data_IF_078299073788
#
_entry.id   IF_078299073788
#
_cell.length_a   1.000
_cell.length_b   1.000
_cell.length_c   1.000
_cell.angle_alpha   90.00
_cell.angle_beta   90.00
_cell.angle_gamma   90.00
#
_symmetry.space_group_name_H-M   'P 1'
#
loop_
_entity.id
_entity.type
_entity.pdbx_description
1 polymer ?
#
# COMPACT_ATOMS: atom_id res chain seq x y z
N UNK A 1 -38.04 -15.22 -12.89
CA UNK A 1 -37.13 -16.33 -12.65
C UNK A 1 -35.72 -16.00 -12.07
N UNK A 2 -36.25 -14.51 -11.27
CA UNK A 2 -34.67 -13.71 -11.21
C UNK A 2 -34.08 -13.73 -9.74
N UNK A 3 -34.50 -14.34 -8.36
CA UNK A 3 -33.60 -14.23 -7.60
C UNK A 3 -32.34 -15.59 -7.33
N UNK A 4 -32.25 -15.90 -8.79
CA UNK A 4 -31.01 -16.89 -8.59
C UNK A 4 -29.68 -15.70 -9.25
N UNK A 5 -30.52 -14.52 -10.10
CA UNK A 5 -28.88 -13.82 -10.32
C UNK A 5 -29.04 -12.87 -9.17
N UNK A 6 -29.62 -12.44 -8.38
CA UNK A 6 -29.63 -11.51 -7.26
C UNK A 6 -28.71 -13.06 -5.72
N UNK A 7 -29.81 -13.80 -5.74
CA UNK A 7 -28.43 -14.79 -4.95
C UNK A 7 -27.07 -14.35 -5.14
N UNK A 8 -26.85 -14.56 -6.70
CA UNK A 8 -25.46 -14.97 -7.37
C UNK A 8 -24.17 -13.87 -7.30
N UNK A 9 -25.12 -12.62 -7.15
CA UNK A 9 -24.70 -11.20 -7.22
C UNK A 9 -23.92 -11.02 -5.68
N UNK A 10 -25.18 -11.07 -4.81
CA UNK A 10 -24.83 -11.26 -3.30
C UNK A 10 -23.59 -11.81 -3.13
N UNK A 11 -23.48 -13.34 -3.10
CA UNK A 11 -22.54 -14.11 -3.19
C UNK A 11 -21.28 -13.77 -3.85
N UNK A 12 -20.65 -12.93 -5.17
CA UNK A 12 -19.93 -12.44 -5.37
C UNK A 12 -19.30 -10.98 -5.01
N UNK A 13 -20.51 -10.39 -4.44
CA UNK A 13 -19.86 -9.36 -4.02
C UNK A 13 -19.55 -9.52 -1.91
N UNK A 14 -20.46 -10.77 -1.45
CA UNK A 14 -19.31 -10.96 -0.35
C UNK A 14 -18.35 -11.90 -0.44
N UNK A 15 -18.10 -12.46 -1.09
CA UNK A 15 -16.33 -13.41 -1.59
C UNK A 15 -15.54 -12.21 -1.80
N UNK A 16 -15.73 -11.05 -2.07
CA UNK A 16 -14.85 -10.20 -2.54
C UNK A 16 -14.78 -9.44 -1.55
N UNK A 17 -15.96 -8.75 -0.60
CA UNK A 17 -15.77 -8.53 0.54
C UNK A 17 -14.77 -9.18 1.35
N UNK A 18 -15.17 -10.57 1.72
CA UNK A 18 -14.36 -11.14 2.76
C UNK A 18 -12.98 -11.57 2.38
N UNK A 19 -12.58 -11.29 0.89
CA UNK A 19 -11.10 -10.86 0.50
C UNK A 19 -10.46 -9.22 0.91
N UNK A 20 -11.19 -8.29 0.68
CA UNK A 20 -11.28 -7.24 0.66
C UNK A 20 -10.77 -6.31 2.04
N UNK A 21 -11.89 -6.42 2.94
CA UNK A 21 -12.25 -6.22 4.02
C UNK A 21 -12.01 -6.86 5.31
N UNK A 22 -12.00 -7.97 5.07
CA UNK A 22 -11.83 -9.05 6.14
C UNK A 22 -10.52 -8.72 7.51
N UNK A 23 -11.35 -8.65 8.58
CA UNK A 23 -10.20 -8.00 9.60
C UNK A 23 -9.18 -8.97 10.07
N UNK A 24 -8.11 -8.91 9.96
CA UNK A 24 -6.58 -9.61 10.10
C UNK A 24 -6.62 -9.74 12.14
N UNK A 25 -5.94 -10.54 12.30
CA UNK A 25 -5.51 -11.14 13.88
C UNK A 25 -4.66 -9.84 14.13
N UNK A 26 -4.85 -8.84 14.96
CA UNK A 26 -4.16 -7.68 15.27
C UNK A 26 -2.27 -8.54 15.98
N UNK A 27 -1.65 -7.27 15.86
CA UNK A 27 -0.37 -7.96 16.13
C UNK A 27 0.03 -7.51 17.71
N UNK A 28 0.54 -8.67 17.87
CA UNK A 28 0.98 -8.76 19.29
C UNK A 28 2.27 -7.85 20.09
N UNK A 29 2.49 -8.01 20.87
CA UNK A 29 3.56 -7.12 21.40
C UNK A 29 5.04 -7.51 21.05
N UNK A 30 5.04 -8.89 21.23
CA UNK A 30 5.80 -10.23 21.22
C UNK A 30 6.33 -10.23 19.39
N UNK A 31 5.26 -9.78 18.20
CA UNK A 31 5.14 -9.94 17.06
C UNK A 31 6.44 -8.43 16.97
N UNK A 32 5.81 -7.58 17.63
CA UNK A 32 6.39 -6.63 17.45
C UNK A 32 7.60 -6.19 18.01
N UNK A 33 8.44 -7.01 19.17
CA UNK A 33 9.65 -7.15 19.32
C UNK A 33 10.28 -7.74 18.92
N UNK A 34 9.87 -9.02 18.32
CA UNK A 34 10.55 -9.88 17.23
C UNK A 34 10.63 -9.19 15.73
N UNK A 35 9.93 -8.21 15.56
CA UNK A 35 10.34 -7.56 14.13
C UNK A 35 10.97 -6.25 14.36
N UNK A 36 11.80 -6.16 15.85
CA UNK A 36 12.40 -5.44 16.01
C UNK A 36 13.75 -5.75 16.42
N UNK A 37 14.17 -6.80 16.66
CA UNK A 37 15.25 -7.77 16.86
C UNK A 37 15.32 -7.88 15.38
N UNK A 38 14.76 -8.47 14.64
CA UNK A 38 14.85 -8.96 12.72
C UNK A 38 15.28 -7.80 12.50
N UNK A 39 14.89 -6.44 12.07
CA UNK A 39 14.83 -5.27 12.28
C UNK A 39 16.57 -4.95 12.18
N UNK A 40 16.74 -4.42 13.65
CA UNK A 40 18.59 -4.75 13.72
C UNK A 40 18.92 -5.50 13.53
N UNK A 41 18.83 -6.91 13.44
CA UNK A 41 19.87 -7.50 12.55
C UNK A 41 19.93 -7.54 11.56
N UNK A 42 19.24 -6.80 10.64
CA UNK A 42 19.16 -6.40 8.98
C UNK A 42 19.55 -5.24 8.64
N UNK A 43 20.64 -4.41 9.90
CA UNK A 43 21.18 -3.07 9.44
C UNK A 43 20.08 -2.14 9.67
N UNK A 44 18.62 -2.32 9.53
CA UNK A 44 18.30 -0.78 10.19
C UNK A 44 18.10 -0.24 10.86
N UNK A 45 18.55 1.55 10.56
CA UNK A 45 18.49 2.08 11.47
C UNK A 45 17.96 2.34 12.94
N UNK A 46 18.46 2.25 13.84
CA UNK A 46 18.17 2.15 15.15
C UNK A 46 16.89 2.97 15.49
N UNK A 47 16.52 4.57 15.40
CA UNK A 47 15.88 5.13 15.19
C UNK A 47 14.42 4.46 14.52
N UNK A 48 14.36 4.28 13.18
CA UNK A 48 13.66 3.98 12.22
C UNK A 48 13.09 2.81 12.49
N UNK A 49 13.97 1.49 13.20
CA UNK A 49 13.28 0.34 13.83
C UNK A 49 12.50 -0.04 14.90
N UNK A 50 12.74 1.34 15.71
CA UNK A 50 12.16 1.39 17.22
C UNK A 50 10.98 2.13 16.53
N UNK A 51 10.56 2.87 15.50
CA UNK A 51 9.75 3.80 15.04
C UNK A 51 8.69 2.54 14.44
N UNK A 52 8.98 1.86 13.71
CA UNK A 52 8.37 0.38 12.99
C UNK A 52 7.90 0.04 13.98
N UNK A 53 8.52 -0.92 15.58
CA UNK A 53 8.34 -1.55 16.32
C UNK A 53 7.09 -0.57 17.04
N UNK A 54 7.05 0.37 16.74
CA UNK A 54 5.72 1.27 17.76
C UNK A 54 4.70 1.33 16.62
N UNK A 55 4.77 1.37 15.87
CA UNK A 55 3.80 0.95 14.70
C UNK A 55 3.27 0.08 14.59
N UNK A 56 4.02 -1.11 15.06
CA UNK A 56 3.10 -2.42 14.92
C UNK A 56 2.41 -2.80 16.13
N UNK A 57 2.93 -2.56 17.24
CA UNK A 57 2.47 -2.87 18.22
C UNK A 57 1.32 -2.16 18.94
N UNK A 58 1.01 -0.55 18.16
CA UNK A 58 -0.38 0.27 17.84
C UNK A 58 -1.46 -0.58 17.09
N UNK A 59 -1.31 -1.76 16.92
CA UNK A 59 -2.24 -2.22 15.75
C UNK A 59 -3.80 -2.03 16.20
N UNK A 60 -4.62 -1.18 15.27
CA UNK A 60 -5.84 -1.19 15.33
C UNK A 60 -6.91 -2.44 14.58
N UNK A 61 -5.92 -3.13 13.51
CA UNK A 61 -6.41 -3.53 12.83
C UNK A 61 -7.56 -2.84 11.34
N UNK A 62 -6.83 -1.64 11.36
CA UNK A 62 -7.51 -0.90 10.34
C UNK A 62 -6.47 -0.93 9.19
N UNK A 63 -7.24 -0.45 7.72
CA UNK A 63 -6.36 0.08 6.70
C UNK A 63 -5.94 1.02 7.02
N UNK A 64 -4.62 1.87 6.39
CA UNK A 64 -3.79 2.80 6.72
C UNK A 64 -2.94 3.29 5.02
N UNK A 65 -2.52 4.31 4.71
CA UNK A 65 -1.74 4.45 3.29
C UNK A 65 -0.44 4.76 4.13
N UNK A 66 0.50 4.02 3.13
CA UNK A 66 1.95 4.57 3.12
C UNK A 66 2.14 5.77 1.77
N UNK A 67 2.70 6.78 2.64
CA UNK A 67 2.69 8.08 1.56
C UNK A 67 4.41 7.91 1.60
N UNK A 68 4.51 7.89 0.32
CA UNK A 68 6.15 8.17 -0.61
C UNK A 68 6.08 8.80 -1.38
N UNK A 69 6.93 10.03 -0.73
CA UNK A 69 8.06 11.16 -1.67
C UNK A 69 8.93 10.45 -2.11
N UNK A 70 9.08 10.63 -3.70
CA UNK A 70 10.47 9.70 -4.27
C UNK A 70 11.29 10.87 -4.86
N UNK A 71 12.12 10.81 -5.20
CA UNK A 71 13.58 11.58 -5.94
C UNK A 71 14.32 10.18 -6.79
N UNK A 72 13.97 10.23 -8.02
CA UNK A 72 15.35 9.28 -8.82
C UNK A 72 16.45 9.77 -9.07
N UNK A 73 17.18 8.88 -9.07
CA UNK A 73 18.87 9.09 -9.23
C UNK A 73 18.76 9.24 -10.87
N UNK A 74 19.40 10.54 -11.30
CA UNK A 74 19.92 10.69 -13.05
C UNK A 74 20.43 9.22 -14.07
N UNK A 75 20.23 9.26 -14.52
CA UNK A 75 19.30 9.41 -15.88
C UNK A 75 17.76 9.51 -15.20
N UNK A 76 17.09 10.26 -15.15
CA UNK A 76 15.09 9.73 -14.07
C UNK A 76 14.61 8.77 -15.43
N UNK A 77 14.76 8.34 -16.64
CA UNK A 77 14.12 7.57 -17.30
C UNK A 77 14.27 6.17 -17.01
N UNK A 78 15.94 5.96 -17.05
CA UNK A 78 16.47 4.34 -16.77
C UNK A 78 16.20 4.08 -15.10
N UNK A 79 16.19 4.81 -14.30
CA UNK A 79 15.52 4.79 -12.82
C UNK A 79 14.33 4.73 -12.94
N UNK A 80 13.23 5.74 -13.31
CA UNK A 80 11.93 5.17 -13.40
C UNK A 80 11.81 3.94 -13.51
N UNK A 81 12.55 3.07 -15.12
CA UNK A 81 12.10 1.61 -15.59
C UNK A 81 12.37 1.25 -13.92
N UNK A 82 13.75 1.26 -13.53
CA UNK A 82 14.11 -0.11 -12.58
C UNK A 82 13.01 0.49 -11.56
N UNK A 83 12.75 1.77 -10.49
CA UNK A 83 11.29 1.60 -9.71
C UNK A 83 10.17 0.74 -10.24
N UNK A 84 9.69 0.77 -11.84
CA UNK A 84 8.78 0.42 -12.08
C UNK A 84 8.83 -1.23 -12.00
N UNK A 85 9.47 -1.78 -12.56
CA UNK A 85 10.11 -2.95 -12.28
C UNK A 85 9.68 -3.36 -11.18
N UNK A 86 10.85 -2.80 -10.15
CA UNK A 86 10.05 -2.72 -8.26
C UNK A 86 9.04 -2.96 -8.17
N UNK A 87 7.94 -1.73 -8.48
CA UNK A 87 7.11 -1.36 -8.27
C UNK A 87 5.97 -2.74 -8.72
N UNK A 88 6.06 -3.26 -9.99
CA UNK A 88 5.08 -4.71 -10.42
C UNK A 88 5.86 -5.53 -9.33
N UNK A 89 6.80 -6.21 -8.78
CA UNK A 89 6.41 -7.34 -7.82
C UNK A 89 6.15 -6.93 -6.67
N UNK A 90 6.29 -5.61 -6.01
CA UNK A 90 5.73 -5.44 -4.95
C UNK A 90 4.53 -5.21 -4.49
N UNK A 91 3.50 -4.67 -5.90
CA UNK A 91 2.31 -4.06 -6.07
C UNK A 91 1.81 -5.74 -6.31
N UNK A 92 1.97 -6.58 -6.73
CA UNK A 92 1.83 -8.32 -6.99
C UNK A 92 1.55 -8.85 -5.40
N UNK A 93 2.75 -8.69 -4.79
CA UNK A 93 2.63 -8.93 -3.12
C UNK A 93 1.30 -8.40 -2.76
N UNK A 94 1.42 -6.99 -2.79
CA UNK A 94 0.32 -6.39 -1.74
C UNK A 94 -1.34 -6.75 -2.19
N UNK A 95 -1.05 -6.87 -3.61
CA UNK A 95 -3.10 -7.19 -4.15
C UNK A 95 -3.21 -8.74 -3.87
N UNK A 96 -2.16 -9.23 -3.47
CA UNK A 96 -2.62 -10.10 -2.78
C UNK A 96 -3.13 -10.71 -1.44
N UNK A 97 -2.74 -9.35 -0.45
CA UNK A 97 -3.15 -8.96 0.60
C UNK A 97 -4.16 -7.71 0.42
N UNK A 98 -4.72 -7.40 -0.61
CA UNK A 98 -6.32 -6.68 -0.91
C UNK A 98 -5.13 -5.11 -0.44
N UNK A 99 -4.07 -4.65 -0.90
CA UNK A 99 -3.59 -3.17 -0.88
C UNK A 99 -3.43 -3.43 -2.33
N UNK A 100 -3.54 -1.70 -2.40
CA UNK A 100 -3.25 -1.11 -3.89
C UNK A 100 -3.24 -0.08 -4.00
N UNK A 101 -2.35 0.68 -4.89
CA UNK A 101 -2.35 1.98 -5.18
C UNK A 101 -3.41 2.88 -4.88
N UNK A 102 -3.80 4.29 -4.19
CA UNK A 102 -4.52 5.22 -4.06
C UNK A 102 -4.33 6.23 -4.86
N UNK A 103 -3.41 6.95 -5.01
CA UNK A 103 -2.99 7.79 -5.69
C UNK A 103 -1.18 7.78 -6.38
N UNK A 104 -1.20 7.79 -7.81
CA UNK A 104 0.54 8.13 -8.09
C UNK A 104 0.50 9.32 -8.96
N UNK A 105 1.58 10.42 -8.47
CA UNK A 105 1.57 11.33 -8.92
C UNK A 105 2.97 12.06 -9.69
N UNK A 106 3.32 12.66 -10.49
CA UNK A 106 4.35 13.57 -10.58
C UNK A 106 4.44 14.76 -10.78
N UNK A 107 5.36 15.26 -10.04
CA UNK A 107 5.82 17.36 -9.53
C UNK A 107 6.04 17.74 -11.47
N UNK A 108 4.59 18.51 -11.32
CA UNK A 108 4.76 19.41 -12.85
C UNK A 108 5.09 20.80 -12.79
N UNK A 109 5.45 21.24 -11.98
CA UNK A 109 6.15 22.45 -11.33
C UNK A 109 6.89 22.51 -9.68
N UNK A 110 7.50 24.05 -9.55
CA UNK A 110 8.11 24.36 -8.04
C UNK A 110 7.38 24.19 -7.27
N UNK A 111 7.81 23.65 -5.61
CA UNK A 111 7.61 23.87 -4.48
C UNK A 111 6.63 25.43 -4.05
N UNK A 112 5.10 25.31 -3.93
CA UNK A 112 4.56 26.24 -4.18
C UNK A 112 4.86 27.17 -2.70
N UNK A 113 5.15 26.30 -1.34
CA UNK A 113 5.22 26.74 -0.13
C UNK A 113 6.12 25.68 0.41
N UNK A 114 7.42 25.95 1.12
CA UNK A 114 8.52 25.85 2.04
C UNK A 114 8.55 26.35 3.30
N UNK A 115 8.00 25.47 3.90
CA UNK A 115 8.46 26.53 5.73
C UNK A 115 8.86 25.28 6.46
N UNK A 116 10.46 25.87 7.11
CA UNK A 116 11.06 25.46 8.12
C UNK A 116 11.53 24.04 7.25
N UNK A 117 11.18 23.60 5.91
CA UNK A 117 12.04 22.16 5.35
C UNK A 117 13.27 22.11 4.73
N UNK A 118 14.31 21.48 5.74
CA UNK A 118 15.46 22.42 4.80
C UNK A 118 16.32 21.24 3.97
N UNK A 119 15.87 20.08 3.62
CA UNK A 119 16.36 18.72 2.89
C UNK A 119 15.96 18.31 2.08
N UNK A 120 16.28 18.09 0.68
CA UNK A 120 15.77 17.02 0.04
C UNK A 120 14.24 17.66 -0.66
N UNK A 121 13.61 18.49 -1.23
CA UNK A 121 12.58 19.08 -0.87
C UNK A 121 11.20 18.84 -2.22
N UNK A 122 12.58 18.41 -3.13
CA UNK A 122 12.72 18.52 -5.30
C UNK A 122 12.26 16.89 -5.52
N UNK A 123 10.95 16.80 -4.55
CA UNK A 123 10.25 15.21 -4.66
C UNK A 123 9.90 15.52 -6.07
N UNK A 124 10.29 14.13 -7.23
CA UNK A 124 10.06 13.88 -8.13
C UNK A 124 8.31 13.17 -8.52
N UNK A 125 8.41 12.49 -7.81
CA UNK A 125 7.10 11.76 -7.47
C UNK A 125 6.10 11.50 -5.90
N UNK A 126 5.06 11.46 -6.20
CA UNK A 126 4.45 10.80 -4.71
C UNK A 126 3.93 9.36 -5.24
N UNK A 127 3.61 8.12 -4.46
CA UNK A 127 3.04 7.54 -4.41
C UNK A 127 2.03 7.43 -2.94
N UNK A 128 1.12 6.91 -2.71
CA UNK A 128 0.06 6.76 -1.84
C UNK A 128 -0.58 5.33 -2.02
N UNK A 129 0.14 4.51 -1.09
CA UNK A 129 -0.32 2.86 -0.94
C UNK A 129 -1.33 2.70 0.17
N UNK A 130 -2.53 2.15 -0.31
CA UNK A 130 -3.14 1.68 0.77
C UNK A 130 -2.67 0.09 0.90
N UNK A 131 -2.36 -0.33 2.58
CA UNK A 131 -2.46 -1.32 3.17
C UNK A 131 -4.22 -2.18 4.03
N UNK A 132 -4.09 -2.91 3.61
CA UNK A 132 -5.63 -3.16 4.60
C UNK A 132 -5.15 -3.43 5.87
N UNK A 133 -4.06 -3.72 6.36
CA UNK A 133 -3.72 -3.98 7.89
C UNK A 133 -2.36 -3.48 8.09
N UNK A 134 -1.85 -3.09 9.33
CA UNK A 134 -0.69 -3.25 9.89
C UNK A 134 0.54 -4.72 9.52
N UNK A 135 -0.70 -5.73 9.99
CA UNK A 135 -0.09 -7.00 9.84
C UNK A 135 0.13 -7.23 8.20
N UNK A 136 -0.51 -7.30 7.22
CA UNK A 136 -0.14 -7.34 6.20
C UNK A 136 0.74 -6.76 5.69
N UNK A 137 1.62 -5.67 6.16
CA UNK A 137 2.70 -4.87 5.72
C UNK A 137 4.07 -5.82 6.78
N UNK A 138 3.84 -6.20 8.00
CA UNK A 138 4.35 -7.28 8.37
C UNK A 138 5.30 -8.23 7.89
N UNK A 139 3.78 -8.86 7.08
CA UNK A 139 4.09 -10.12 6.40
C UNK A 139 4.87 -9.88 5.28
N UNK A 140 4.94 -8.74 4.67
CA UNK A 140 5.47 -8.50 3.11
C UNK A 140 7.35 -7.91 3.41
N UNK A 141 7.22 -6.81 4.32
CA UNK A 141 8.50 -6.24 4.64
C UNK A 141 10.18 -7.18 4.74
N UNK A 142 9.69 -8.31 5.54
CA UNK A 142 10.55 -9.85 5.19
C UNK A 142 10.91 -10.33 3.80
N UNK A 143 10.46 -10.24 2.98
CA UNK A 143 9.94 -10.74 1.51
C UNK A 143 10.69 -9.46 0.33
N UNK A 144 10.64 -8.02 1.20
CA UNK A 144 11.14 -6.73 0.52
C UNK A 144 11.93 -5.63 0.70
N UNK A 145 12.55 -6.44 2.21
CA UNK A 145 13.81 -5.63 2.67
C UNK A 145 15.01 -7.08 2.58
N UNK A 146 15.84 -5.65 2.42
CA UNK A 146 16.91 -6.94 1.74
C UNK A 146 17.22 -7.97 0.27
N UNK A 147 15.99 -8.06 -0.06
CA UNK A 147 15.72 -8.77 -1.34
C UNK A 147 16.60 -8.08 -2.65
N UNK A 148 16.46 -9.28 -3.54
CA UNK A 148 17.28 -8.65 -4.90
C UNK A 148 16.52 -7.50 -5.73
N UNK A 149 15.05 -7.83 -5.34
CA UNK A 149 14.39 -6.88 -6.08
C UNK A 149 13.87 -5.41 -5.56
N UNK A 150 14.77 -5.25 -3.92
CA UNK A 150 15.08 -4.05 -3.36
C UNK A 150 16.36 -3.33 -3.49
N UNK A 151 16.96 -3.59 -3.97
CA UNK A 151 18.05 -3.69 -5.15
C UNK A 151 18.02 -2.61 -5.92
N UNK A 152 17.08 -2.61 -7.25
CA UNK A 152 16.61 -2.25 -8.01
C UNK A 152 15.34 -0.45 -7.70
N UNK A 153 15.18 -0.67 -6.09
CA UNK A 153 14.47 -0.05 -5.75
C UNK A 153 15.85 1.47 -5.13
N UNK A 154 17.05 1.06 -4.54
CA UNK A 154 17.80 1.53 -4.29
C UNK A 154 18.90 1.97 -5.23
N UNK A 155 19.18 1.19 -6.37
CA UNK A 155 19.83 1.55 -7.82
C UNK A 155 19.18 2.85 -8.54
N UNK A 156 17.64 2.73 -8.28
CA UNK A 156 16.90 3.57 -8.91
C UNK A 156 16.64 5.41 -8.02
N UNK A 157 16.57 4.85 -6.59
CA UNK A 157 15.97 6.24 -5.82
C UNK A 157 17.09 7.02 -5.03
N UNK A 158 17.17 7.98 -5.31
CA UNK A 158 18.19 9.17 -4.66
C UNK A 158 17.77 9.25 -3.84
N UNK A 159 16.59 9.99 -3.29
CA UNK A 159 15.78 9.84 -2.15
C UNK A 159 14.41 9.63 -1.74
N UNK A 160 14.38 8.98 -0.44
CA UNK A 160 12.62 8.86 -0.57
C UNK A 160 12.44 9.16 0.92
N UNK A 161 11.39 9.87 1.50
CA UNK A 161 10.66 9.56 2.74
C UNK A 161 9.14 8.73 2.26
N UNK A 162 9.17 8.01 3.13
CA UNK A 162 7.89 6.99 3.20
C UNK A 162 7.71 7.26 5.30
N UNK A 163 6.19 7.44 4.93
CA UNK A 163 5.69 7.91 6.29
C UNK A 163 4.41 6.53 6.24
N UNK A 164 3.56 6.05 7.51
CA UNK A 164 2.16 5.82 7.40
C UNK A 164 0.86 6.59 7.85
N UNK A 165 -0.14 7.13 7.05
CA UNK A 165 -0.88 7.71 7.26
C UNK A 165 -2.51 6.99 7.66
N UNK A 166 -2.55 6.99 9.01
CA UNK A 166 -3.51 6.38 9.83
C UNK A 166 -4.60 7.66 9.30
N UNK A 167 -6.26 7.09 9.91
CA UNK A 167 -7.18 8.21 9.63
C UNK A 167 -7.24 8.85 8.30
N UNK A 168 -7.42 8.09 7.55
CA UNK A 168 -7.44 8.41 5.68
C UNK A 168 -8.33 8.85 5.42
N UNK A 169 -9.17 9.21 4.27
CA UNK A 169 -10.49 9.46 3.92
C UNK A 169 -10.05 9.19 2.27
N UNK A 170 -10.69 8.68 1.19
CA UNK A 170 -11.07 8.72 -0.16
C UNK A 170 -12.48 8.65 -0.19
N UNK A 171 -13.01 9.67 -1.74
CA UNK A 171 -14.09 9.17 -1.71
C UNK A 171 -14.07 7.85 -2.71
N UNK A 172 -14.94 6.64 -2.31
CA UNK A 172 -14.93 5.67 -3.41
C UNK A 172 -13.98 4.92 -2.90
N UNK A 173 -13.59 4.11 -4.26
CA UNK A 173 -12.59 2.84 -4.32
C UNK A 173 -13.13 1.75 -4.21
N UNK A 174 -11.92 0.60 -4.46
CA UNK A 174 -12.39 -0.38 -5.12
C UNK A 174 -13.95 -1.25 -4.07
N UNK A 175 -13.88 -1.34 -2.80
CA UNK A 175 -15.32 -1.89 -2.34
C UNK A 175 -16.73 -0.86 -2.84
N UNK A 176 -16.65 0.17 -3.37
CA UNK A 176 -17.76 0.73 -4.04
C UNK A 176 -17.78 0.56 -5.72
N UNK A 177 -16.93 0.64 -5.98
CA UNK A 177 -16.89 -0.15 -7.49
C UNK A 177 -17.20 -1.38 -7.91
N UNK A 178 -17.02 -2.12 -6.43
CA UNK A 178 -17.00 -3.60 -7.22
C UNK A 178 -18.51 -3.58 -6.95
N UNK A 179 -19.37 -3.19 -5.75
CA UNK A 179 -20.59 -3.26 -5.15
C UNK A 179 -21.75 -2.89 -6.16
N UNK A 180 -21.24 -1.70 -6.96
CA UNK A 180 -21.78 -1.10 -8.08
C UNK A 180 -21.62 -1.79 -9.37
N UNK A 181 -20.42 -2.75 -9.43
CA UNK A 181 -20.13 -3.31 -11.14
C UNK A 181 -21.21 -4.89 -10.66
N UNK A 182 -21.20 -5.41 -9.45
CA UNK A 182 -21.85 -6.74 -9.34
C UNK A 182 -23.45 -6.24 -9.45
N UNK A 183 -24.14 -4.81 -8.67
CA UNK A 183 -25.08 -4.76 -9.16
C UNK A 183 -26.10 -4.33 -10.52
N UNK A 184 -24.85 -3.90 -11.33
CA UNK A 184 -25.32 -3.22 -12.56
C UNK A 184 -25.40 -4.69 -13.16
N UNK A 185 -24.48 -5.41 -13.12
CA UNK A 185 -23.84 -6.98 -13.85
C UNK A 185 -25.38 -7.82 -13.61
N UNK A 186 -26.17 -7.91 -12.19
CA UNK A 186 -27.26 -8.56 -11.90
C UNK A 186 -28.78 -7.46 -12.77
N UNK A 187 -29.01 -5.95 -12.47
CA UNK A 187 -29.90 -5.43 -13.46
C UNK A 187 -29.78 -5.83 -14.71
N UNK A 188 -28.74 -5.67 -15.43
CA UNK A 188 -28.51 -6.03 -17.13
C UNK A 188 -29.21 -7.48 -17.54
N UNK A 189 -28.67 -8.70 -15.86
CA UNK A 189 -29.08 -10.01 -16.49
C UNK A 189 -30.17 -10.10 -16.44
N UNK A 190 -31.14 -9.15 -15.39
CA UNK A 190 -32.70 -9.40 -14.88
C UNK A 190 -33.26 -8.89 -16.22
N UNK A 191 -32.66 -7.63 -16.90
CA UNK A 191 -33.23 -7.08 -18.28
C UNK A 191 -33.33 -8.06 -19.21
N UNK A 192 -32.65 -9.27 -19.04
CA UNK A 192 -32.33 -10.44 -20.32
C UNK A 192 -32.98 -11.44 -20.55
N UNK A 193 -33.67 -11.77 -18.91
CA UNK A 193 -34.33 -12.77 -18.98
C UNK A 193 -36.17 -12.37 -18.67
#
# INVERSE_FOLDING_TARGET
MTLPIWVTAVLCYMLFWLWYARPRRKITLQEADDFLAWATSQGVEPERASGLRDFFAKDDGRDFVMVNLIKLKSPARESGAQLAAYQKIFLGQLLRKAGHPILVARRSGANIEHVNCEQHSDWAAMGAIRYRSRRDLLEILPATLGSEHHQLKLDAVASTIAFPASQWFMLGGPKLAAALATLLLACVAELLI
#
